data_IF_543123940917
#
_entry.id   IF_543123940917
#
_cell.length_a   1.000
_cell.length_b   1.000
_cell.length_c   1.000
_cell.angle_alpha   90.00
_cell.angle_beta   90.00
_cell.angle_gamma   90.00
#
_symmetry.space_group_name_H-M   'P 1'
#
loop_
_entity.id
_entity.type
_entity.pdbx_description
1 polymer ?
#
# COMPACT_ATOMS: atom_id res chain seq x y z
N UNK A 1 2.07 11.12 5.64
CA UNK A 1 0.76 10.83 6.31
C UNK A 1 -0.38 10.24 4.91
N UNK A 2 -0.85 8.88 5.81
CA UNK A 2 -1.79 7.63 4.45
C UNK A 2 -3.37 8.23 4.50
N UNK A 3 -3.81 8.30 3.39
CA UNK A 3 -5.20 7.94 3.79
C UNK A 3 -5.64 7.04 2.64
N UNK A 4 -7.06 6.45 2.60
CA UNK A 4 -7.18 4.79 2.12
C UNK A 4 -8.48 5.10 2.23
N UNK A 5 -9.21 4.82 1.07
CA UNK A 5 -10.61 4.61 0.92
C UNK A 5 -10.46 3.23 0.02
N UNK A 6 -11.59 2.86 0.52
CA UNK A 6 -11.62 1.47 -0.23
C UNK A 6 -13.25 1.31 -0.74
N UNK A 7 -13.61 0.59 -2.08
CA UNK A 7 -14.91 0.26 -2.60
C UNK A 7 -14.79 -0.90 -2.97
N UNK A 8 -15.28 -1.83 -2.70
CA UNK A 8 -15.26 -3.47 -3.07
C UNK A 8 -13.91 -3.57 -3.27
N UNK A 9 -13.55 -4.14 -4.55
CA UNK A 9 -11.65 -4.82 -4.66
C UNK A 9 -10.74 -3.28 -5.05
N UNK A 10 -11.33 -1.81 -5.16
CA UNK A 10 -10.72 -1.25 -5.11
C UNK A 10 -10.26 -0.11 -4.49
N UNK A 11 -8.75 -0.29 -4.32
CA UNK A 11 -8.48 0.53 -2.99
C UNK A 11 -7.83 2.02 -3.91
N UNK A 12 -7.99 3.22 -3.04
CA UNK A 12 -7.45 4.48 -3.76
C UNK A 12 -6.39 4.84 -1.95
N UNK A 13 -4.75 5.55 -2.77
CA UNK A 13 -4.21 5.74 -1.52
C UNK A 13 -3.90 6.88 -2.08
N UNK A 14 -3.46 7.75 -0.66
CA UNK A 14 -2.91 8.84 -0.98
C UNK A 14 -2.36 9.10 -0.34
N UNK A 15 -0.47 9.01 -0.69
CA UNK A 15 0.27 9.39 0.33
C UNK A 15 1.11 10.62 0.62
N UNK A 16 1.52 11.26 1.67
CA UNK A 16 1.76 12.10 1.52
C UNK A 16 3.16 12.39 2.32
N UNK A 17 4.43 13.08 1.96
CA UNK A 17 5.58 12.47 2.44
C UNK A 17 5.94 10.86 2.42
N UNK A 18 6.86 10.44 3.20
CA UNK A 18 7.19 8.89 3.03
C UNK A 18 6.50 8.26 3.84
N UNK A 19 5.86 6.89 3.80
CA UNK A 19 5.33 5.85 4.70
C UNK A 19 6.00 5.61 5.54
N UNK A 20 5.46 5.84 6.57
CA UNK A 20 6.11 5.09 7.80
C UNK A 20 5.64 3.61 8.13
N UNK A 21 6.31 2.62 8.79
CA UNK A 21 6.30 1.65 9.29
C UNK A 21 4.60 1.74 9.62
N UNK A 22 3.89 2.56 10.58
CA UNK A 22 2.73 2.72 10.99
C UNK A 22 2.19 2.61 9.42
N UNK A 23 2.16 3.34 8.95
CA UNK A 23 1.76 3.39 7.59
C UNK A 23 1.31 2.14 6.63
N UNK A 24 2.60 1.49 6.44
CA UNK A 24 2.53 0.13 6.58
C UNK A 24 1.72 -0.94 6.95
N UNK A 25 1.70 -0.88 8.60
CA UNK A 25 1.13 -1.61 8.95
C UNK A 25 -0.46 -1.63 8.95
N UNK A 26 -0.76 -0.50 8.47
CA UNK A 26 -2.17 -0.11 8.19
C UNK A 26 -2.54 -0.60 6.95
N UNK A 27 -1.74 -0.44 6.16
CA UNK A 27 -2.04 -0.60 4.29
C UNK A 27 -2.16 -2.36 3.99
N UNK A 28 -0.70 -2.55 4.82
CA UNK A 28 -0.61 -4.32 4.52
C UNK A 28 -1.96 -5.23 4.53
N UNK A 29 -2.18 -4.99 6.04
CA UNK A 29 -2.89 -6.45 6.44
C UNK A 29 -4.39 -5.88 5.02
N UNK A 30 -4.61 -4.68 5.37
CA UNK A 30 -6.06 -4.59 4.22
C UNK A 30 -5.75 -4.70 2.51
N UNK A 31 -4.55 -4.49 1.77
CA UNK A 31 -4.52 -5.29 0.65
C UNK A 31 -4.97 -7.01 1.16
N UNK A 32 -3.95 -7.40 1.93
CA UNK A 32 -4.11 -8.49 2.00
C UNK A 32 -5.27 -9.23 2.15
N UNK A 33 -6.11 -8.82 3.20
CA UNK A 33 -7.35 -8.71 2.79
C UNK A 33 -8.42 -8.97 1.70
N UNK A 34 -8.00 -8.11 0.95
CA UNK A 34 -8.71 -7.79 -0.25
C UNK A 34 -8.44 -8.72 -1.36
N UNK A 35 -6.93 -8.91 -0.82
CA UNK A 35 -6.78 -9.99 -2.19
C UNK A 35 -7.43 -11.52 -1.98
N UNK A 36 -7.27 -11.82 -0.72
CA UNK A 36 -7.54 -13.05 -0.28
C UNK A 36 -9.13 -12.83 -0.18
N UNK A 37 -10.04 -12.10 -0.40
CA UNK A 37 -11.93 -11.55 -0.75
C UNK A 37 -12.12 -11.48 -1.78
N UNK A 38 -11.50 -11.60 -2.73
CA UNK A 38 -11.99 -10.99 -4.03
C UNK A 38 -10.74 -11.62 -4.93
N UNK A 39 -9.90 -12.44 -5.13
CA UNK A 39 -8.49 -12.48 -5.73
C UNK A 39 -7.59 -11.98 -6.32
N UNK A 40 -8.38 -10.46 -6.65
CA UNK A 40 -7.79 -9.59 -7.49
C UNK A 40 -7.93 -8.47 -7.03
N UNK A 41 -7.35 -7.20 -7.07
CA UNK A 41 -7.61 -6.12 -6.45
C UNK A 41 -6.99 -4.77 -7.71
N UNK A 42 -7.73 -3.82 -7.50
CA UNK A 42 -7.48 -2.29 -7.96
C UNK A 42 -6.44 -1.30 -7.10
N UNK A 43 -5.44 -0.71 -7.63
CA UNK A 43 -5.42 0.03 -6.51
C UNK A 43 -4.82 1.11 -7.22
N UNK A 44 -5.19 2.38 -6.92
CA UNK A 44 -4.76 3.75 -7.29
C UNK A 44 -3.73 4.02 -6.16
N UNK A 45 -2.48 4.83 -6.42
CA UNK A 45 -1.67 5.10 -6.18
C UNK A 45 -1.46 6.65 -5.60
N UNK A 46 -1.77 7.73 -5.24
CA UNK A 46 -1.33 9.00 -5.52
C UNK A 46 -0.20 9.42 -4.41
N UNK A 47 0.80 9.93 -5.13
CA UNK A 47 1.97 10.10 -4.05
C UNK A 47 1.98 12.05 -4.30
N UNK A 48 2.53 12.53 -2.74
CA UNK A 48 2.23 13.83 -2.78
C UNK A 48 3.54 14.55 -2.12
N UNK A 49 4.34 15.61 -2.51
CA UNK A 49 5.49 16.06 -1.81
C UNK A 49 6.49 14.98 -1.73
N UNK A 50 6.96 14.01 -2.24
CA UNK A 50 8.03 13.19 -1.81
C UNK A 50 9.15 13.65 -2.03
N UNK A 51 9.53 14.76 -1.09
CA UNK A 51 11.61 14.76 -1.41
C UNK A 51 12.42 13.77 -1.10
N UNK A 52 13.37 13.55 -1.98
CA UNK A 52 14.01 12.02 -1.98
C UNK A 52 13.83 10.76 -1.68
N UNK A 53 12.35 10.19 -2.11
CA UNK A 53 11.77 9.25 -1.57
C UNK A 53 10.69 8.94 -3.34
N UNK A 54 11.15 8.43 -3.66
CA UNK A 54 10.24 7.61 -5.16
C UNK A 54 9.59 6.78 -5.23
N UNK A 55 8.65 6.27 -6.34
CA UNK A 55 7.98 5.45 -6.31
C UNK A 55 8.56 3.93 -6.13
N UNK A 56 9.58 4.11 -6.99
CA UNK A 56 10.62 2.65 -6.39
C UNK A 56 10.86 2.06 -4.93
N UNK A 57 11.27 3.30 -4.36
CA UNK A 57 11.30 3.20 -3.21
C UNK A 57 10.08 2.43 -2.15
N UNK A 58 9.34 3.51 -2.44
CA UNK A 58 8.14 2.56 -2.23
C UNK A 58 7.48 1.11 -2.12
N UNK A 59 8.28 1.02 -3.54
CA UNK A 59 7.72 -0.39 -3.99
C UNK A 59 8.21 -1.24 -3.46
N UNK A 60 10.18 -1.25 -3.94
CA UNK A 60 10.91 -1.62 -2.81
C UNK A 60 10.27 -2.36 -1.27
N UNK A 61 10.10 -1.03 -0.72
CA UNK A 61 9.71 -1.60 0.98
C UNK A 61 8.40 -2.12 0.71
N UNK A 62 7.50 -1.70 0.02
CA UNK A 62 6.81 -2.64 0.15
C UNK A 62 6.50 -4.69 -0.08
N UNK A 63 7.71 -4.71 -1.06
CA UNK A 63 7.44 -6.07 -1.55
C UNK A 63 8.32 -6.63 -0.44
N UNK A 64 9.43 -6.10 0.23
CA UNK A 64 9.51 -6.34 1.83
C UNK A 64 8.56 -6.68 2.66
N UNK A 65 7.77 -5.80 2.63
CA UNK A 65 6.53 -6.41 3.69
C UNK A 65 5.82 -7.18 3.63
N UNK A 66 5.87 -7.41 2.05
CA UNK A 66 4.92 -8.37 1.32
C UNK A 66 5.52 -9.66 1.24
N UNK A 67 6.73 -10.01 1.34
CA UNK A 67 7.76 -11.13 1.27
C UNK A 67 7.52 -11.91 2.95
N UNK A 68 7.36 -11.06 3.90
CA UNK A 68 7.03 -11.22 5.16
C UNK A 68 5.76 -12.26 5.71
N UNK A 69 4.83 -12.17 4.75
CA UNK A 69 3.47 -12.43 4.43
C UNK A 69 3.59 -13.74 3.50
N UNK A 70 3.40 -15.08 4.28
CA UNK A 70 3.52 -16.34 3.29
C UNK A 70 2.52 -15.99 2.12
N UNK A 71 2.57 -17.11 0.93
CA UNK A 71 1.60 -17.15 0.34
C UNK A 71 1.28 -15.69 -0.76
N UNK A 72 2.23 -15.17 -1.58
CA UNK A 72 2.20 -13.87 -2.16
C UNK A 72 2.87 -13.69 -3.00
#
# INVERSE_FOLDING_TARGET
MLSIQVEHNIIYTIAEDKLTDEDYDRLIPLLQEKIDRFGSIRWYFEMKEFEGWSLSDMWRELKFYFMKIENL
#
